data_IF_042805885679
#
_entry.id   IF_042805885679
#
_cell.length_a   1.000
_cell.length_b   1.000
_cell.length_c   1.000
_cell.angle_alpha   90.00
_cell.angle_beta   90.00
_cell.angle_gamma   90.00
#
_symmetry.space_group_name_H-M   'P 1'
#
loop_
_entity.id
_entity.type
_entity.pdbx_description
1 polymer ?
#
# COMPACT_ATOMS: atom_id res chain seq x y z
N UNK A 1 -27.53 12.21 -16.66
CA UNK A 1 -27.00 10.78 -17.07
C UNK A 1 -25.60 11.35 -15.99
N UNK A 2 -25.23 9.94 -15.75
CA UNK A 2 -23.40 10.40 -14.88
C UNK A 2 -22.66 11.48 -15.36
N UNK A 3 -22.83 11.73 -16.35
CA UNK A 3 -21.95 12.96 -16.86
C UNK A 3 -22.40 13.95 -16.93
N UNK A 4 -23.40 14.58 -16.44
CA UNK A 4 -23.85 15.68 -15.90
C UNK A 4 -23.81 16.34 -14.51
N UNK A 5 -23.62 15.39 -13.81
CA UNK A 5 -23.29 15.25 -12.61
C UNK A 5 -21.52 15.81 -12.65
N UNK A 6 -21.07 15.47 -13.69
CA UNK A 6 -19.10 15.59 -13.40
C UNK A 6 -18.88 17.19 -13.53
N UNK A 7 -19.62 17.95 -14.04
CA UNK A 7 -19.30 19.17 -13.59
C UNK A 7 -20.11 20.44 -12.67
N UNK A 8 -20.41 19.43 -11.58
CA UNK A 8 -20.88 20.47 -10.45
C UNK A 8 -20.23 20.40 -9.18
N UNK A 9 -19.33 20.96 -8.99
CA UNK A 9 -19.30 21.39 -7.46
C UNK A 9 -20.24 20.82 -6.69
N UNK A 10 -19.77 20.38 -6.04
CA UNK A 10 -20.77 19.44 -4.54
C UNK A 10 -21.10 20.41 -2.95
N UNK A 11 -21.77 20.71 -2.49
CA UNK A 11 -21.59 21.62 -1.30
C UNK A 11 -20.61 20.84 -0.19
N UNK A 12 -20.28 19.88 -0.16
CA UNK A 12 -19.28 18.82 0.32
C UNK A 12 -17.92 19.23 0.03
N UNK A 13 -18.11 19.51 -1.56
CA UNK A 13 -16.48 19.48 -2.37
C UNK A 13 -16.07 20.98 -2.07
N UNK A 14 -17.20 22.10 -2.39
CA UNK A 14 -17.25 23.46 -1.93
C UNK A 14 -16.71 23.95 -0.07
N UNK A 15 -17.61 23.01 0.56
CA UNK A 15 -16.66 23.46 2.01
C UNK A 15 -15.41 22.46 1.83
N UNK A 16 -15.06 21.60 1.61
CA UNK A 16 -13.59 21.08 1.93
C UNK A 16 -12.51 21.96 0.98
N UNK A 17 -12.92 22.84 -0.35
CA UNK A 17 -12.32 23.64 -0.93
C UNK A 17 -11.55 24.55 0.03
N UNK A 18 -13.24 25.42 0.94
CA UNK A 18 -12.94 26.67 1.63
C UNK A 18 -12.19 25.97 2.93
N UNK A 19 -12.30 25.15 3.71
CA UNK A 19 -11.42 24.78 4.54
C UNK A 19 -9.63 23.82 4.38
N UNK A 20 -9.74 23.59 3.37
CA UNK A 20 -8.52 23.75 2.67
C UNK A 20 -7.72 25.32 2.49
N UNK A 21 -8.11 26.08 2.18
CA UNK A 21 -7.98 27.51 1.74
C UNK A 21 -7.98 28.41 3.13
N UNK A 22 -8.80 27.64 4.53
CA UNK A 22 -8.45 28.57 5.49
C UNK A 22 -7.51 27.60 6.00
N UNK A 23 -7.25 26.13 6.21
CA UNK A 23 -6.07 25.67 6.98
C UNK A 23 -4.66 25.95 5.97
N UNK A 24 -4.79 26.25 4.82
CA UNK A 24 -3.76 26.98 4.23
C UNK A 24 -2.96 28.73 4.72
N UNK A 25 -4.11 29.24 4.90
CA UNK A 25 -3.24 30.45 5.44
C UNK A 25 -3.44 30.37 7.17
N UNK A 26 -3.50 29.92 7.85
CA UNK A 26 -3.68 29.27 9.09
C UNK A 26 -2.07 28.85 9.42
N UNK A 27 -1.47 27.71 8.26
CA UNK A 27 -0.37 27.47 8.37
C UNK A 27 0.89 28.64 7.96
N UNK A 28 0.67 29.42 7.02
CA UNK A 28 1.33 30.56 6.62
C UNK A 28 1.23 31.84 7.14
N UNK A 29 0.17 32.20 8.31
CA UNK A 29 0.23 33.08 8.98
C UNK A 29 1.46 33.28 10.01
N UNK A 30 2.58 34.01 9.62
CA UNK A 30 3.59 34.21 10.47
C UNK A 30 3.22 35.50 11.35
N UNK A 31 3.80 35.36 12.75
CA UNK A 31 3.34 36.68 13.48
C UNK A 31 3.88 38.06 12.97
N UNK A 32 4.63 38.18 11.97
CA UNK A 32 5.05 39.49 11.59
C UNK A 32 4.59 40.11 10.18
N UNK A 33 3.68 38.91 9.52
CA UNK A 33 3.06 39.91 8.26
C UNK A 33 1.87 39.25 7.95
N UNK A 34 0.62 39.03 8.52
CA UNK A 34 -0.67 38.78 8.31
C UNK A 34 -1.49 39.35 8.00
N UNK A 35 -2.31 39.46 8.04
CA UNK A 35 -4.02 40.41 7.54
C UNK A 35 -4.84 39.82 8.88
N UNK A 36 -3.93 39.83 9.85
CA UNK A 36 -4.11 40.22 11.58
C UNK A 36 -5.51 39.38 11.71
N UNK A 37 -6.20 38.58 10.91
CA UNK A 37 -7.24 37.44 10.41
C UNK A 37 -6.48 36.27 11.64
N UNK A 38 -6.90 35.57 12.66
CA UNK A 38 -6.44 34.19 12.77
C UNK A 38 -7.33 33.15 11.93
N UNK A 39 -6.51 32.68 11.12
CA UNK A 39 -7.93 31.36 10.45
C UNK A 39 -8.15 30.22 10.74
N UNK A 40 -7.25 29.81 12.34
CA UNK A 40 -7.36 29.30 13.14
C UNK A 40 -8.65 28.47 13.60
N UNK A 41 -9.92 29.53 14.54
CA UNK A 41 -11.40 29.72 14.53
C UNK A 41 -11.61 29.02 13.75
N UNK A 42 -11.59 29.58 12.46
CA UNK A 42 -12.29 29.12 10.66
C UNK A 42 -11.95 27.97 10.36
N UNK A 43 -10.54 27.36 10.47
CA UNK A 43 -10.89 25.83 10.10
C UNK A 43 -11.65 24.78 11.22
N UNK A 44 -11.85 25.30 12.65
CA UNK A 44 -12.36 24.66 13.86
C UNK A 44 -14.20 24.93 13.40
N UNK A 45 -14.55 26.21 13.37
CA UNK A 45 -15.85 26.32 12.76
C UNK A 45 -16.25 25.67 11.68
N UNK A 46 -15.43 25.73 10.39
CA UNK A 46 -15.37 24.81 9.34
C UNK A 46 -15.85 23.42 9.18
N UNK A 47 -14.96 22.48 10.24
CA UNK A 47 -14.80 21.40 10.39
C UNK A 47 -15.80 20.47 10.93
N UNK A 48 -16.36 21.43 12.28
CA UNK A 48 -17.36 21.02 12.94
C UNK A 48 -18.69 21.43 11.62
N UNK A 49 -18.97 22.25 11.22
CA UNK A 49 -20.10 22.15 10.09
C UNK A 49 -19.73 20.96 9.41
N UNK A 50 -18.41 20.92 8.35
CA UNK A 50 -18.22 19.56 7.72
C UNK A 50 -19.12 18.33 8.27
N UNK A 51 -18.67 17.72 10.15
CA UNK A 51 -19.14 17.22 10.39
C UNK A 51 -20.81 16.98 10.67
N UNK A 52 -21.14 18.15 11.22
CA UNK A 52 -22.75 18.38 11.35
C UNK A 52 -23.78 18.32 10.80
N UNK A 53 -23.09 18.74 9.10
CA UNK A 53 -24.00 18.38 8.19
C UNK A 53 -23.97 17.64 7.04
N UNK A 54 -22.70 16.65 7.13
CA UNK A 54 -22.22 15.96 6.19
C UNK A 54 -22.25 14.62 6.88
N UNK A 55 -21.52 14.28 7.69
CA UNK A 55 -21.22 13.05 8.01
C UNK A 55 -21.98 12.59 8.63
N UNK A 56 -23.41 13.42 9.48
CA UNK A 56 -24.23 12.87 10.26
C UNK A 56 -24.12 11.46 11.05
N UNK A 57 -23.15 11.47 11.83
CA UNK A 57 -22.40 10.89 12.80
C UNK A 57 -21.86 9.09 11.71
N UNK A 58 -21.81 8.78 10.81
CA UNK A 58 -21.17 8.56 9.90
C UNK A 58 -19.43 8.71 9.54
N UNK A 59 -18.35 7.96 9.61
CA UNK A 59 -17.40 8.10 8.69
C UNK A 59 -17.38 9.12 7.10
N UNK A 60 -16.67 10.14 7.20
CA UNK A 60 -15.90 10.44 5.91
C UNK A 60 -15.83 9.89 4.90
N UNK A 61 -15.17 8.57 4.95
CA UNK A 61 -15.07 7.34 3.89
C UNK A 61 -16.57 6.80 3.49
N UNK A 62 -17.70 6.81 4.33
CA UNK A 62 -18.90 6.83 3.88
C UNK A 62 -20.04 7.83 3.18
N UNK A 63 -19.23 8.72 3.26
CA UNK A 63 -20.05 10.00 2.41
C UNK A 63 -19.40 10.34 1.37
N UNK A 64 -17.79 9.76 1.69
CA UNK A 64 -17.50 10.00 0.16
C UNK A 64 -17.63 8.98 -1.06
N UNK A 65 -18.00 7.65 -0.49
CA UNK A 65 -18.94 6.91 -1.17
C UNK A 65 -19.30 7.34 -2.09
N UNK A 66 -20.91 8.34 -1.67
CA UNK A 66 -21.63 9.16 -2.58
C UNK A 66 -21.45 9.95 -3.78
N UNK A 67 -19.90 10.23 -3.97
CA UNK A 67 -19.40 11.13 -4.71
C UNK A 67 -18.21 10.53 -5.40
N UNK A 68 -18.15 11.29 -6.98
CA UNK A 68 -17.29 10.96 -7.88
C UNK A 68 -16.02 10.63 -7.07
N UNK A 69 -15.51 9.11 -7.79
CA UNK A 69 -14.17 8.62 -7.40
C UNK A 69 -12.59 9.79 -7.69
N UNK A 70 -13.02 10.70 -8.61
CA UNK A 70 -11.66 11.43 -8.68
C UNK A 70 -11.78 12.31 -7.94
N UNK A 71 -13.07 12.95 -7.33
CA UNK A 71 -13.21 13.88 -6.05
C UNK A 71 -12.43 13.56 -4.60
N UNK A 72 -12.82 11.89 -4.44
CA UNK A 72 -12.73 11.05 -3.06
C UNK A 72 -11.35 11.74 -2.24
N UNK A 73 -10.57 11.70 -2.48
CA UNK A 73 -8.81 11.64 -1.90
C UNK A 73 -8.58 13.36 -1.50
N UNK A 74 -9.39 13.87 -2.27
CA UNK A 74 -8.99 15.56 -2.16
C UNK A 74 -10.27 15.76 -0.85
N UNK A 75 -11.39 15.18 -0.65
CA UNK A 75 -12.16 15.47 0.71
C UNK A 75 -11.49 14.97 1.64
N UNK A 76 -10.88 13.78 1.70
CA UNK A 76 -10.43 12.94 2.66
C UNK A 76 -9.14 13.69 2.74
N UNK A 77 -8.12 13.86 2.28
CA UNK A 77 -7.17 14.84 2.07
C UNK A 77 -7.58 16.04 3.31
N UNK A 78 -8.43 16.65 2.81
CA UNK A 78 -8.46 18.18 3.36
C UNK A 78 -9.25 17.65 4.67
N UNK A 79 -9.82 16.74 5.01
CA UNK A 79 -10.75 16.36 6.13
C UNK A 79 -9.31 15.69 7.11
N UNK A 80 -8.54 15.29 6.71
CA UNK A 80 -7.68 14.55 7.77
C UNK A 80 -6.55 15.81 8.10
N UNK A 81 -6.02 16.29 6.92
CA UNK A 81 -5.35 17.57 7.34
C UNK A 81 -5.85 18.79 8.53
N UNK A 82 -7.02 18.81 8.44
CA UNK A 82 -7.58 19.44 9.50
C UNK A 82 -8.00 19.25 10.77
N UNK A 83 -8.13 18.10 10.81
CA UNK A 83 -8.34 16.86 12.16
C UNK A 83 -6.85 17.49 12.63
N UNK A 84 -5.73 17.01 11.85
CA UNK A 84 -4.34 16.87 12.25
C UNK A 84 -3.92 18.69 12.38
N UNK A 85 -4.82 19.65 12.11
CA UNK A 85 -4.30 20.92 12.37
C UNK A 85 -4.41 21.38 13.79
N UNK A 86 -6.08 21.10 13.85
CA UNK A 86 -6.77 20.98 15.14
C UNK A 86 -6.20 20.68 16.22
N UNK A 87 -5.53 19.31 15.88
CA UNK A 87 -5.07 18.37 17.06
C UNK A 87 -3.76 19.19 17.42
N UNK A 88 -2.90 19.56 16.87
CA UNK A 88 -1.74 20.56 17.01
C UNK A 88 -1.83 21.88 17.66
N UNK A 89 -3.04 22.24 17.68
CA UNK A 89 -3.49 23.72 18.36
C UNK A 89 -3.98 23.67 19.32
N UNK A 90 -4.10 22.28 20.02
CA UNK A 90 -5.18 21.56 21.39
C UNK A 90 -6.51 22.26 20.78
N UNK A 91 -6.94 22.30 19.83
CA UNK A 91 -8.90 22.82 19.35
C UNK A 91 -9.66 21.44 19.00
N UNK A 92 -8.95 20.13 19.08
CA UNK A 92 -9.86 19.16 19.50
C UNK A 92 -10.95 18.61 20.02
N UNK A 93 -10.32 19.29 21.57
CA UNK A 93 -11.02 18.53 22.72
C UNK A 93 -11.94 19.66 23.16
N UNK A 94 -12.11 21.27 22.93
CA UNK A 94 -12.70 22.71 22.79
C UNK A 94 -13.80 22.57 21.97
N UNK A 95 -13.78 21.41 21.72
CA UNK A 95 -15.05 21.88 20.05
C UNK A 95 -15.78 19.98 20.29
N UNK A 96 -16.83 20.55 20.04
CA UNK A 96 -17.89 19.10 20.34
C UNK A 96 -17.39 18.21 19.28
N UNK A 97 -16.26 18.06 18.58
CA UNK A 97 -16.07 16.62 17.86
C UNK A 97 -16.09 15.40 18.96
N UNK A 98 -17.48 15.11 18.88
CA UNK A 98 -17.68 13.93 18.94
C UNK A 98 -16.66 12.75 18.55
N UNK A 99 -15.90 12.15 19.88
CA UNK A 99 -15.70 10.83 19.27
C UNK A 99 -17.04 9.66 19.27
N UNK A 100 -17.73 9.67 18.50
CA UNK A 100 -17.99 8.24 18.33
C UNK A 100 -16.95 7.47 18.30
N UNK A 101 -17.10 6.58 19.21
CA UNK A 101 -16.29 5.65 18.49
C UNK A 101 -17.19 5.22 17.52
N UNK A 102 -16.45 5.25 16.14
CA UNK A 102 -16.99 5.30 14.89
C UNK A 102 -17.64 3.47 14.90
N UNK A 103 -18.60 3.82 14.88
CA UNK A 103 -19.51 2.48 15.29
C UNK A 103 -19.61 1.81 14.14
N UNK A 104 -18.60 0.87 12.99
CA UNK A 104 -18.16 0.41 12.19
C UNK A 104 -19.34 -1.02 12.19
N UNK A 105 -20.51 -0.90 11.04
CA UNK A 105 -21.34 -2.27 11.44
C UNK A 105 -20.00 -3.56 11.23
N UNK A 106 -19.26 -3.40 10.58
CA UNK A 106 -18.70 -4.46 10.44
C UNK A 106 -18.30 -4.93 11.31
N UNK A 107 -17.10 -3.89 12.08
CA UNK A 107 -16.13 -4.35 13.10
C UNK A 107 -17.28 -4.14 14.39
N UNK A 108 -17.98 -4.00 14.85
CA UNK A 108 -19.16 -4.02 15.50
C UNK A 108 -20.00 -5.44 15.59
N UNK A 109 -20.00 -6.44 14.42
CA UNK A 109 -20.62 -7.22 13.73
C UNK A 109 -19.42 -8.03 14.55
N UNK A 110 -17.98 -8.28 13.83
CA UNK A 110 -17.04 -8.98 14.50
C UNK A 110 -17.28 -9.40 15.95
N UNK A 111 -17.24 -8.00 16.84
CA UNK A 111 -16.83 -7.76 18.38
C UNK A 111 -18.30 -8.40 19.48
N UNK A 112 -19.51 -8.70 18.68
CA UNK A 112 -20.64 -9.48 18.65
C UNK A 112 -20.47 -10.77 18.45
N UNK A 113 -19.52 -11.38 17.74
CA UNK A 113 -19.64 -12.22 17.43
C UNK A 113 -20.33 -13.13 15.97
N UNK A 114 -20.83 -12.09 15.49
CA UNK A 114 -22.16 -12.50 14.32
C UNK A 114 -20.96 -12.64 13.25
N UNK A 115 -19.69 -12.19 13.10
CA UNK A 115 -18.81 -12.32 11.96
C UNK A 115 -17.19 -12.53 12.11
N UNK A 116 -16.43 -13.30 11.58
CA UNK A 116 -15.05 -13.53 11.88
C UNK A 116 -14.23 -12.97 10.47
N UNK A 117 -13.51 -11.71 10.83
CA UNK A 117 -12.48 -11.39 10.09
C UNK A 117 -11.34 -12.15 9.76
N UNK A 118 -10.76 -11.81 8.74
CA UNK A 118 -9.51 -12.67 8.36
C UNK A 118 -8.53 -11.66 7.57
N UNK A 119 -7.57 -10.78 8.19
CA UNK A 119 -6.38 -9.95 7.46
C UNK A 119 -5.45 -10.88 6.56
N UNK A 120 -5.31 -10.12 5.38
CA UNK A 120 -4.98 -10.95 4.22
C UNK A 120 -3.69 -9.49 3.29
N UNK A 121 -2.59 -9.63 3.28
CA UNK A 121 -1.83 -8.80 2.51
C UNK A 121 -0.66 -9.29 1.39
N UNK A 122 -0.57 -8.91 0.32
CA UNK A 122 -0.40 -9.11 -0.90
C UNK A 122 0.90 -9.24 -1.10
N UNK A 123 1.46 -9.78 -2.06
CA UNK A 123 2.96 -9.64 -2.70
C UNK A 123 3.48 -8.80 -3.61
N UNK A 124 4.74 -9.59 -4.52
CA UNK A 124 4.63 -8.86 -6.11
C UNK A 124 3.60 -9.15 -7.23
N UNK A 125 3.76 -8.92 -7.86
CA UNK A 125 3.34 -9.39 -9.74
C UNK A 125 1.78 -8.82 -9.76
N UNK A 126 0.80 -8.12 -8.97
CA UNK A 126 -0.05 -7.40 -9.02
C UNK A 126 -0.57 -6.15 -9.71
N UNK A 127 0.96 -5.03 -9.56
CA UNK A 127 0.72 -4.41 -10.24
C UNK A 127 2.49 -3.58 -10.29
N UNK A 128 2.55 -2.99 -11.91
CA UNK A 128 3.81 -2.71 -11.58
C UNK A 128 3.81 -1.15 -11.12
N UNK A 129 2.73 -0.23 -11.25
CA UNK A 129 2.94 0.89 -10.71
C UNK A 129 2.43 1.18 -9.23
N UNK A 130 3.44 -0.13 -8.26
CA UNK A 130 2.47 0.05 -6.91
C UNK A 130 3.42 0.89 -6.07
N UNK A 131 4.21 1.57 -6.51
CA UNK A 131 4.40 3.29 -5.75
C UNK A 131 3.28 4.35 -5.53
N UNK A 132 2.67 4.10 -7.07
CA UNK A 132 1.63 4.91 -7.09
C UNK A 132 0.94 5.23 -5.87
N UNK A 133 0.51 4.11 -5.57
CA UNK A 133 -0.31 3.08 -4.59
C UNK A 133 -0.07 3.69 -3.36
N UNK A 134 1.58 3.85 -2.92
CA UNK A 134 1.89 4.59 -1.91
C UNK A 134 1.70 6.09 -1.65
N UNK A 135 1.77 6.33 -2.97
CA UNK A 135 1.74 8.04 -3.56
C UNK A 135 0.57 8.41 -3.25
N UNK A 136 -0.60 7.73 -3.43
CA UNK A 136 -2.11 8.37 -3.44
C UNK A 136 -2.53 8.09 -2.20
N UNK A 137 -1.34 7.07 -1.07
CA UNK A 137 -1.94 6.90 0.51
C UNK A 137 -1.61 7.94 1.07
N UNK A 138 -0.50 8.35 0.81
CA UNK A 138 0.62 9.56 1.27
C UNK A 138 -0.63 10.61 1.68
N UNK A 139 0.02 10.83 0.46
CA UNK A 139 -1.21 12.44 -0.06
C UNK A 139 -2.65 12.33 0.58
N UNK A 140 -3.33 11.19 0.49
CA UNK A 140 -4.83 10.97 1.11
C UNK A 140 -5.11 11.51 2.54
N UNK A 141 -3.81 10.40 3.19
CA UNK A 141 -3.81 10.64 4.85
C UNK A 141 -2.78 11.13 5.24
N UNK A 142 -1.90 12.14 4.16
CA UNK A 142 -1.03 13.41 5.50
C UNK A 142 -1.04 13.05 6.82
N UNK A 143 -2.10 13.98 6.94
CA UNK A 143 -2.63 14.32 8.49
C UNK A 143 -2.87 13.26 9.86
N UNK A 144 -2.43 12.21 8.81
CA UNK A 144 -2.70 10.60 9.62
C UNK A 144 -1.52 9.84 9.42
N UNK A 145 -0.69 9.74 8.38
CA UNK A 145 0.64 8.58 8.16
C UNK A 145 1.77 9.30 8.02
N UNK A 146 2.00 10.37 8.26
CA UNK A 146 3.24 11.20 8.17
C UNK A 146 4.11 10.66 8.89
N UNK A 147 4.18 10.48 10.09
CA UNK A 147 4.64 9.87 11.44
C UNK A 147 5.21 8.70 10.93
N UNK A 148 4.15 7.46 10.90
CA UNK A 148 4.54 6.26 10.22
C UNK A 148 6.00 5.92 8.73
N UNK A 149 5.67 6.93 7.87
CA UNK A 149 5.98 7.53 6.58
C UNK A 149 7.49 7.73 7.09
N UNK A 150 7.53 9.05 7.75
CA UNK A 150 8.75 9.39 7.76
C UNK A 150 9.60 8.23 8.59
N UNK A 151 9.66 7.47 9.69
CA UNK A 151 10.16 6.21 10.47
C UNK A 151 10.49 5.40 9.64
N UNK A 152 9.37 4.92 8.82
CA UNK A 152 9.96 4.24 7.52
C UNK A 152 10.83 4.93 6.52
N UNK A 153 11.11 5.70 6.15
CA UNK A 153 11.72 6.74 5.18
C UNK A 153 13.03 6.71 5.61
N UNK A 154 13.53 7.16 7.05
CA UNK A 154 14.45 6.94 7.88
C UNK A 154 15.66 5.78 8.00
N UNK A 155 14.14 4.41 8.69
CA UNK A 155 15.14 3.52 8.47
C UNK A 155 15.35 2.78 6.79
N UNK A 156 15.12 2.82 5.53
CA UNK A 156 15.31 2.74 4.48
C UNK A 156 16.59 3.48 4.24
N UNK A 157 16.74 4.98 4.17
CA UNK A 157 17.17 5.31 4.30
C UNK A 157 18.79 5.10 4.77
N UNK A 158 18.46 5.11 5.97
CA UNK A 158 19.67 3.95 6.64
C UNK A 158 20.30 3.05 6.13
N UNK A 159 19.51 1.91 6.09
CA UNK A 159 19.98 0.81 5.48
C UNK A 159 20.16 0.68 4.10
N UNK A 160 19.91 1.29 3.66
CA UNK A 160 20.14 0.84 1.86
C UNK A 160 21.41 1.95 1.85
N UNK A 161 21.89 2.24 2.64
CA UNK A 161 23.30 3.76 2.69
C UNK A 161 24.24 2.70 3.25
N UNK A 162 23.85 1.68 4.17
CA UNK A 162 25.08 0.93 4.85
C UNK A 162 26.01 0.34 3.59
N UNK A 163 27.48 0.16 4.03
CA UNK A 163 28.61 0.04 3.13
C UNK A 163 28.49 -1.46 2.83
N UNK A 164 27.77 -2.53 3.51
CA UNK A 164 27.44 -3.74 2.83
C UNK A 164 26.22 -3.80 1.69
N UNK A 165 25.30 -2.73 2.25
CA UNK A 165 24.41 -2.57 1.10
C UNK A 165 24.43 -2.28 -0.25
N UNK A 166 25.83 -1.53 0.15
CA UNK A 166 26.55 -0.63 -1.28
C UNK A 166 27.43 -1.19 -1.76
N UNK A 167 27.94 -2.35 -1.12
CA UNK A 167 28.82 -3.20 -1.84
C UNK A 167 28.21 -4.57 -3.28
N UNK A 168 26.61 -4.61 -2.82
CA UNK A 168 25.95 -4.82 -3.34
C UNK A 168 25.13 -3.88 -4.55
N UNK A 169 25.31 -3.19 -4.75
CA UNK A 169 24.69 -2.10 -5.38
C UNK A 169 23.67 -1.56 -5.34
N UNK A 170 22.81 -1.89 -3.97
CA UNK A 170 21.74 -1.67 -3.48
C UNK A 170 21.40 0.06 -3.82
N UNK A 171 20.28 0.25 -4.36
CA UNK A 171 19.64 1.45 -4.57
C UNK A 171 19.40 2.42 -3.57
N UNK A 172 19.97 3.56 -3.08
CA UNK A 172 19.99 4.32 -2.05
C UNK A 172 18.01 5.09 -1.96
N UNK A 173 17.66 4.68 -0.79
CA UNK A 173 16.41 4.89 -0.77
C UNK A 173 16.12 6.28 -0.22
N UNK A 174 15.71 7.32 -0.85
CA UNK A 174 14.97 8.78 -0.50
C UNK A 174 13.43 8.80 -0.30
N UNK A 175 12.66 7.35 -0.03
CA UNK A 175 10.96 7.52 0.15
C UNK A 175 10.73 9.25 0.64
N UNK A 176 10.94 10.04 0.95
CA UNK A 176 10.10 11.25 1.33
C UNK A 176 10.40 12.13 -0.02
N UNK A 177 11.51 12.41 -0.96
CA UNK A 177 11.52 12.74 -2.14
C UNK A 177 10.61 12.18 -3.74
N UNK A 178 10.52 10.88 -3.19
CA UNK A 178 10.21 10.08 -3.85
C UNK A 178 8.52 10.23 -3.95
N UNK A 179 7.91 10.68 -2.45
CA UNK A 179 6.29 10.64 -2.31
C UNK A 179 6.00 11.87 -2.87
N UNK A 180 6.78 13.18 -2.42
CA UNK A 180 6.23 14.77 -2.74
C UNK A 180 7.17 15.25 -4.36
N UNK A 181 8.34 14.29 -4.62
CA UNK A 181 8.69 15.22 -5.98
C UNK A 181 9.03 14.02 -7.08
N UNK A 182 7.93 13.72 -7.92
CA UNK A 182 7.70 12.74 -8.65
C UNK A 182 9.29 12.64 -9.69
N UNK A 183 9.66 13.68 -9.87
CA UNK A 183 10.70 14.01 -10.83
C UNK A 183 12.25 13.29 -10.24
N UNK A 184 11.82 13.02 -8.84
CA UNK A 184 13.22 12.64 -8.18
C UNK A 184 13.02 10.87 -7.80
N UNK A 185 11.66 10.25 -8.90
CA UNK A 185 11.66 8.83 -8.16
C UNK A 185 12.31 8.14 -9.23
N UNK A 186 12.94 6.70 -9.13
CA UNK A 186 13.55 6.54 -9.84
C UNK A 186 12.54 5.80 -10.90
N UNK A 187 13.29 5.38 -11.93
CA UNK A 187 12.31 4.83 -13.24
C UNK A 187 11.66 3.55 -12.71
N UNK A 188 10.61 3.07 -13.34
CA UNK A 188 10.03 2.01 -13.39
C UNK A 188 10.56 0.55 -13.49
N UNK A 189 11.67 -0.04 -14.40
CA UNK A 189 12.54 -0.80 -13.95
C UNK A 189 13.09 -0.84 -13.00
N UNK A 190 13.52 0.63 -12.48
CA UNK A 190 14.47 0.05 -11.12
C UNK A 190 13.65 0.03 -10.33
N UNK A 191 12.31 0.55 -10.05
CA UNK A 191 10.92 0.38 -8.81
C UNK A 191 11.26 -0.99 -8.77
N UNK A 192 10.89 -1.87 -9.75
CA UNK A 192 11.00 -3.42 -9.97
C UNK A 192 11.76 -4.18 -9.20
N UNK A 193 13.00 -3.36 -9.10
CA UNK A 193 13.90 -4.34 -8.20
C UNK A 193 13.82 -4.74 -6.79
N UNK A 194 13.89 -5.43 -6.37
CA UNK A 194 13.55 -6.60 -5.34
C UNK A 194 13.64 -5.91 -3.99
N UNK A 195 14.89 -5.55 -4.25
CA UNK A 195 15.62 -4.16 -2.94
C UNK A 195 14.89 -2.95 -2.52
N UNK A 196 13.98 -2.60 -3.41
CA UNK A 196 12.78 -1.77 -3.47
C UNK A 196 11.28 -2.09 -3.59
N UNK A 197 11.09 -3.04 -4.63
CA UNK A 197 9.67 -3.40 -4.34
C UNK A 197 9.27 -4.43 -2.80
N UNK A 198 10.42 -4.69 -2.56
CA UNK A 198 9.62 -5.64 -1.14
C UNK A 198 9.72 -4.89 0.07
N UNK A 199 10.18 -3.93 0.13
CA UNK A 199 10.32 -3.13 1.45
C UNK A 199 8.82 -1.57 1.06
N UNK A 200 9.19 -1.42 -0.05
CA UNK A 200 7.82 -0.40 -0.17
C UNK A 200 6.42 -0.83 -0.51
N UNK A 201 6.33 -2.00 -0.60
CA UNK A 201 4.86 -2.95 -0.69
C UNK A 201 4.84 -2.94 1.00
N UNK A 202 5.64 -3.33 1.55
CA UNK A 202 5.34 -3.69 2.92
C UNK A 202 5.56 -2.15 3.38
N UNK A 203 5.69 -1.35 3.29
CA UNK A 203 5.60 0.08 3.64
C UNK A 203 3.98 0.49 3.28
N UNK A 204 3.47 0.07 2.30
CA UNK A 204 2.38 0.51 2.03
C UNK A 204 0.94 -0.05 2.62
N UNK A 205 1.85 -1.76 2.79
CA UNK A 205 0.52 -2.46 3.77
C UNK A 205 0.65 -2.09 4.93
N UNK A 206 1.35 -1.50 5.52
CA UNK A 206 1.79 -1.30 7.10
C UNK A 206 0.89 0.07 7.32
N UNK A 207 1.15 0.94 5.93
CA UNK A 207 0.80 2.30 5.91
C UNK A 207 -1.15 2.11 6.30
N UNK A 208 -1.40 1.86 5.39
CA UNK A 208 -2.69 0.94 5.23
C UNK A 208 -3.61 0.67 6.39
N UNK A 209 -2.89 -0.54 6.88
CA UNK A 209 -2.95 -0.72 8.28
C UNK A 209 -3.18 0.35 9.47
N UNK A 210 -2.09 0.58 9.50
CA UNK A 210 -2.16 2.12 10.35
C UNK A 210 -3.34 3.03 10.25
N UNK A 211 -3.42 3.55 9.23
CA UNK A 211 -4.48 4.41 8.57
C UNK A 211 -5.81 3.44 9.51
N UNK A 212 -5.97 2.01 8.78
CA UNK A 212 -7.06 1.86 9.53
C UNK A 212 -7.63 1.96 11.00
N UNK A 213 -6.48 1.39 11.57
CA UNK A 213 -7.07 1.34 13.36
C UNK A 213 -6.70 2.92 13.39
N UNK A 214 -6.18 3.78 13.16
CA UNK A 214 -6.17 4.99 13.70
C UNK A 214 -7.67 5.94 13.38
N UNK A 215 -7.91 5.79 12.15
CA UNK A 215 -9.38 5.71 11.72
C UNK A 215 -10.22 5.49 12.50
N UNK A 216 -10.47 4.00 13.00
CA UNK A 216 -11.53 3.61 13.71
C UNK A 216 -11.26 4.08 15.25
N UNK A 217 -10.12 4.66 15.21
CA UNK A 217 -10.11 5.55 17.14
C UNK A 217 -9.72 4.20 17.65
N UNK A 218 -8.65 2.94 17.66
CA UNK A 218 -8.53 2.19 18.03
C UNK A 218 -7.36 1.65 18.34
N UNK A 219 -6.78 1.13 19.64
CA UNK A 219 -5.30 0.74 19.55
C UNK A 219 -5.15 -0.78 18.40
N UNK A 220 -3.81 -1.36 18.36
CA UNK A 220 -3.71 -2.73 17.69
C UNK A 220 -3.99 -3.76 18.41
N UNK A 221 -3.36 -3.55 19.67
CA UNK A 221 -4.63 -4.54 20.17
C UNK A 221 -6.35 -4.85 20.41
N UNK A 222 -6.99 -4.03 20.54
CA UNK A 222 -8.29 -3.88 19.97
C UNK A 222 -8.78 -4.38 18.47
N UNK A 223 -7.63 -3.86 17.46
CA UNK A 223 -7.58 -4.45 15.97
C UNK A 223 -7.06 -5.38 15.82
N UNK A 224 -6.43 -6.21 16.38
CA UNK A 224 -5.79 -7.96 16.15
C UNK A 224 -7.19 -8.41 17.04
N UNK A 225 -8.18 -7.83 18.02
CA UNK A 225 -9.17 -8.71 18.50
C UNK A 225 -10.06 -8.80 17.66
N UNK A 226 -10.40 -7.86 16.59
CA UNK A 226 -11.21 -8.03 15.55
C UNK A 226 -10.64 -8.76 14.57
N UNK A 227 -9.48 -9.18 13.78
CA UNK A 227 -8.60 -10.49 13.50
C UNK A 227 -9.39 -11.66 13.93
N UNK A 228 -10.30 -11.91 14.20
CA UNK A 228 -10.21 -13.07 15.08
C UNK A 228 -9.84 -15.03 14.19
N UNK A 229 -10.39 -14.34 13.32
CA UNK A 229 -9.99 -15.22 12.04
C UNK A 229 -8.54 -15.99 11.61
N UNK A 230 -7.52 -14.66 12.30
CA UNK A 230 -6.05 -14.72 12.07
C UNK A 230 -5.46 -13.48 10.65
N UNK A 231 -4.96 -13.82 10.88
CA UNK A 231 -3.78 -12.77 9.81
C UNK A 231 -3.07 -13.29 9.09
N UNK A 232 -3.06 -13.12 7.81
CA UNK A 232 -1.67 -14.41 6.50
C UNK A 232 -1.47 -12.99 5.72
N UNK A 233 -0.44 -13.76 4.52
CA UNK A 233 -0.26 -12.67 3.89
C UNK A 233 0.55 -13.90 2.72
N UNK A 234 0.87 -13.53 1.35
CA UNK A 234 0.77 -14.39 0.45
C UNK A 234 2.56 -13.97 -0.18
N UNK A 235 3.14 -15.02 0.03
CA UNK A 235 4.55 -14.20 -0.49
C UNK A 235 5.29 -13.31 0.18
N UNK A 236 5.74 -12.21 0.60
CA UNK A 236 6.11 -11.65 1.44
C UNK A 236 5.13 -10.88 2.26
N UNK A 237 3.93 -11.14 1.65
CA UNK A 237 2.79 -10.20 2.41
C UNK A 237 2.97 -10.76 4.05
N UNK A 238 3.48 -12.09 3.92
CA UNK A 238 3.46 -12.84 5.64
C UNK A 238 4.44 -11.70 6.71
N UNK A 239 5.34 -11.25 6.06
CA UNK A 239 5.98 -10.25 6.88
C UNK A 239 5.07 -9.22 7.45
N UNK A 240 4.32 -8.29 6.56
CA UNK A 240 3.29 -7.61 6.96
C UNK A 240 2.20 -8.52 8.00
N UNK A 241 1.97 -9.44 7.71
CA UNK A 241 1.36 -10.30 8.36
C UNK A 241 1.74 -10.71 10.45
N UNK A 242 3.31 -10.72 10.08
CA UNK A 242 3.70 -11.49 11.30
C UNK A 242 3.36 -9.94 12.63
N UNK A 243 4.07 -9.13 11.33
CA UNK A 243 4.26 -7.75 11.88
C UNK A 243 2.87 -6.96 12.78
N UNK A 244 2.25 -6.89 12.24
CA UNK A 244 0.72 -6.42 12.77
C UNK A 244 0.49 -7.74 14.12
N UNK A 245 0.11 -8.87 13.74
CA UNK A 245 0.07 -9.75 14.77
C UNK A 245 0.69 -9.69 15.92
N UNK A 246 2.37 -9.44 16.24
CA UNK A 246 2.87 -9.03 16.74
C UNK A 246 3.41 -7.81 17.41
N UNK A 247 1.98 -7.07 17.82
CA UNK A 247 1.70 -5.91 18.22
C UNK A 247 0.21 -5.23 18.89
N UNK A 248 0.48 -5.17 20.33
CA UNK A 248 -0.54 -4.72 21.19
C UNK A 248 -0.68 -3.02 21.15
N UNK A 249 0.57 -2.58 21.03
CA UNK A 249 0.63 -0.82 21.46
C UNK A 249 0.67 -0.10 20.11
N UNK A 250 0.86 0.94 19.44
CA UNK A 250 1.42 1.88 18.38
C UNK A 250 2.54 1.82 18.73
N UNK A 251 3.36 1.97 19.97
CA UNK A 251 4.71 1.83 19.75
C UNK A 251 5.43 0.55 19.38
N UNK A 252 4.86 -0.26 20.22
CA UNK A 252 5.13 -1.64 19.32
C UNK A 252 4.55 -2.14 17.99
N UNK A 253 3.91 -1.36 17.62
CA UNK A 253 3.58 -1.50 16.22
C UNK A 253 4.37 -0.87 14.98
N UNK A 254 4.90 0.41 15.74
CA UNK A 254 6.18 1.15 14.36
C UNK A 254 7.69 0.39 15.16
N UNK A 255 8.03 -0.22 16.16
CA UNK A 255 9.15 -1.36 16.33
C UNK A 255 8.97 -2.29 15.38
N UNK A 256 7.71 -3.22 15.17
CA UNK A 256 7.97 -4.41 14.72
C UNK A 256 7.36 -4.09 13.03
N UNK A 257 7.00 -3.07 12.54
CA UNK A 257 6.88 -2.77 11.22
C UNK A 257 7.96 -2.46 11.03
N UNK A 258 9.31 -1.41 11.59
CA UNK A 258 10.80 -1.18 11.10
C UNK A 258 11.36 -2.55 11.29
N UNK A 259 11.29 -3.67 11.75
CA UNK A 259 11.63 -4.90 11.40
C UNK A 259 11.14 -5.31 10.37
N UNK A 260 10.04 -5.41 9.95
CA UNK A 260 9.68 -5.88 8.70
C UNK A 260 10.05 -4.78 7.70
N UNK A 261 10.65 -4.13 7.53
CA UNK A 261 10.52 -2.96 6.30
C UNK A 261 12.03 -3.37 5.98
N UNK A 262 12.84 -3.53 7.10
CA UNK A 262 14.50 -3.87 7.12
C UNK A 262 14.35 -5.70 6.78
N UNK A 263 13.81 -6.74 7.04
CA UNK A 263 13.67 -7.80 6.93
C UNK A 263 12.78 -7.60 4.96
N UNK A 264 12.26 -7.07 4.82
CA UNK A 264 11.84 -7.10 3.44
C UNK A 264 13.18 -6.53 2.63
N UNK A 265 13.96 -5.47 2.77
CA UNK A 265 14.95 -4.71 2.22
C UNK A 265 15.71 -6.14 2.20
N UNK A 266 16.59 -6.63 3.22
CA UNK A 266 17.57 -7.34 2.91
C UNK A 266 16.86 -8.23 2.33
N UNK A 267 15.84 -9.39 2.66
CA UNK A 267 15.62 -10.24 1.84
C UNK A 267 15.28 -9.81 0.40
N UNK A 268 15.12 -8.65 -0.28
CA UNK A 268 14.77 -8.24 -1.87
C UNK A 268 16.69 -7.93 -2.11
N UNK A 269 17.10 -7.61 -1.15
CA UNK A 269 18.76 -7.48 -1.81
C UNK A 269 19.58 -8.36 -2.05
N UNK A 270 19.35 -9.54 -0.83
CA UNK A 270 20.27 -10.60 -1.44
C UNK A 270 19.63 -11.78 -2.06
N UNK A 271 17.96 -11.77 -2.38
CA UNK A 271 17.71 -12.51 -3.48
C UNK A 271 17.74 -11.89 -4.68
N UNK A 272 18.29 -10.67 -5.07
CA UNK A 272 18.44 -10.19 -6.32
C UNK A 272 20.09 -10.76 -6.55
N UNK A 273 20.33 -10.75 -5.57
CA UNK A 273 22.12 -11.05 -5.88
C UNK A 273 22.45 -12.53 -6.06
N UNK A 274 21.55 -13.45 -5.27
CA UNK A 274 21.32 -15.00 -5.70
C UNK A 274 21.01 -15.07 -7.16
N UNK A 275 19.71 -14.02 -7.57
CA UNK A 275 19.28 -14.42 -8.56
C UNK A 275 19.32 -13.03 -9.39
N UNK A 276 20.84 -13.27 -10.25
CA UNK A 276 21.37 -11.78 -11.11
C UNK A 276 20.38 -11.86 -12.15
N UNK A 277 19.62 -11.04 -12.38
CA UNK A 277 19.17 -10.88 -14.12
C UNK A 277 19.84 -10.99 -14.92
N UNK A 278 19.34 -12.41 -15.62
CA UNK A 278 19.99 -12.64 -16.74
C UNK A 278 19.35 -11.60 -17.86
N UNK A 279 20.40 -11.56 -19.02
CA UNK A 279 20.24 -10.93 -20.11
C UNK A 279 19.60 -11.96 -21.15
N UNK A 280 17.96 -11.38 -21.38
CA UNK A 280 17.37 -11.97 -22.22
C UNK A 280 17.42 -12.34 -23.79
N UNK A 281 17.91 -13.00 -24.07
CA UNK A 281 17.94 -13.21 -25.31
C UNK A 281 16.87 -12.59 -26.32
N UNK A 282 17.98 -11.86 -27.39
CA UNK A 282 16.84 -10.58 -27.70
C UNK A 282 15.47 -11.60 -29.14
N UNK A 283 15.84 -12.83 -29.28
CA UNK A 283 14.88 -13.52 -30.36
C UNK A 283 14.04 -14.13 -29.59
N UNK A 284 14.62 -14.23 -28.20
CA UNK A 284 13.34 -15.43 -26.88
C UNK A 284 12.43 -14.03 -26.36
N UNK A 285 12.63 -12.72 -26.03
CA UNK A 285 12.13 -11.53 -26.21
C UNK A 285 11.49 -11.36 -27.22
N UNK A 286 11.60 -11.06 -28.45
CA UNK A 286 10.63 -11.38 -29.46
C UNK A 286 9.68 -11.82 -30.04
N UNK A 287 9.63 -12.94 -30.01
CA UNK A 287 8.89 -14.90 -29.88
C UNK A 287 7.68 -14.86 -28.67
N UNK A 288 8.36 -14.51 -27.92
CA UNK A 288 7.32 -14.58 -26.23
C UNK A 288 6.70 -13.10 -26.78
N UNK A 289 6.88 -11.96 -27.26
CA UNK A 289 5.92 -10.85 -27.43
C UNK A 289 4.59 -10.94 -28.39
N UNK A 290 5.71 -11.42 -29.50
CA UNK A 290 5.01 -12.11 -30.83
C UNK A 290 3.19 -13.28 -30.03
N UNK A 291 3.51 -13.77 -29.23
CA UNK A 291 2.72 -14.53 -28.63
C UNK A 291 2.11 -14.34 -27.75
N UNK A 292 1.89 -12.62 -27.22
CA UNK A 292 1.27 -12.55 -26.16
C UNK A 292 1.80 -13.22 -24.88
N UNK A 293 2.87 -13.77 -24.34
CA UNK A 293 3.15 -14.14 -23.36
C UNK A 293 3.52 -13.39 -22.48
N UNK A 294 4.48 -11.58 -23.18
CA UNK A 294 4.64 -10.66 -22.13
C UNK A 294 6.63 -11.00 -22.31
N UNK A 295 7.04 -10.13 -21.37
CA UNK A 295 8.45 -10.11 -20.95
C UNK A 295 8.75 -11.49 -20.42
N UNK A 296 9.76 -11.99 -20.68
CA UNK A 296 10.35 -13.23 -19.89
C UNK A 296 11.12 -12.74 -18.33
N UNK A 297 10.21 -13.29 -17.63
CA UNK A 297 10.92 -13.33 -15.95
C UNK A 297 10.94 -13.84 -15.33
N UNK A 298 11.41 -13.91 -14.01
CA UNK A 298 11.66 -15.33 -13.23
C UNK A 298 10.36 -15.60 -12.67
N UNK A 299 9.31 -15.83 -12.87
CA UNK A 299 8.16 -15.81 -12.46
C UNK A 299 6.71 -16.31 -13.45
N UNK A 300 6.67 -17.68 -13.85
CA UNK A 300 5.61 -17.64 -14.82
C UNK A 300 4.24 -17.82 -14.53
N UNK A 301 3.48 -16.55 -14.44
CA UNK A 301 1.71 -17.25 -14.06
C UNK A 301 1.10 -18.09 -14.78
N UNK A 302 0.55 -19.40 -14.78
CA UNK A 302 -0.33 -20.12 -15.45
C UNK A 302 -1.84 -20.09 -15.06
N UNK A 303 -2.58 -19.85 -15.70
CA UNK A 303 -3.91 -19.40 -15.35
C UNK A 303 -5.26 -19.97 -16.15
N UNK A 304 -6.12 -20.22 -15.65
CA UNK A 304 -6.73 -21.01 -17.06
C UNK A 304 -8.39 -20.40 -17.02
N UNK A 305 -8.32 -20.64 -18.15
CA UNK A 305 -9.85 -20.05 -18.70
C UNK A 305 -11.14 -20.98 -18.30
N UNK A 306 -11.72 -20.31 -18.64
CA UNK A 306 -13.37 -21.11 -18.72
C UNK A 306 -13.65 -21.53 -19.94
N UNK A 307 -12.99 -21.12 -20.81
CA UNK A 307 -13.11 -21.04 -22.36
C UNK A 307 -12.31 -22.91 -22.59
N UNK A 308 -11.42 -23.01 -21.91
CA UNK A 308 -10.54 -24.07 -22.39
C UNK A 308 -10.41 -25.35 -21.07
N UNK A 309 -9.84 -27.04 -21.58
CA UNK A 309 -9.54 -27.83 -20.40
C UNK A 309 -8.31 -27.53 -19.82
N UNK A 310 -8.81 -27.30 -18.25
CA UNK A 310 -7.39 -26.84 -17.72
C UNK A 310 -6.62 -28.16 -17.36
N UNK A 311 -5.37 -27.92 -17.16
CA UNK A 311 -4.17 -28.49 -17.32
C UNK A 311 -4.37 -28.97 -15.55
N UNK A 312 -4.57 -29.88 -14.91
CA UNK A 312 -4.23 -29.88 -13.88
C UNK A 312 -2.69 -30.25 -13.30
N UNK A 313 -2.62 -29.59 -11.50
CA UNK A 313 -1.57 -29.37 -10.97
C UNK A 313 -0.46 -30.52 -11.09
N UNK A 314 -1.02 -31.70 -11.18
CA UNK A 314 -0.48 -32.87 -11.05
C UNK A 314 -0.29 -33.03 -13.02
N UNK A 315 -0.30 -32.50 -14.09
CA UNK A 315 0.10 -32.77 -15.57
C UNK A 315 0.37 -31.80 -15.42
N UNK A 316 0.83 -30.60 -14.94
CA UNK A 316 1.82 -29.29 -15.32
C UNK A 316 3.09 -29.80 -14.36
N UNK A 317 2.91 -30.36 -13.61
CA UNK A 317 4.01 -30.90 -12.92
C UNK A 317 4.57 -31.87 -13.77
N UNK A 318 3.98 -33.07 -14.54
CA UNK A 318 4.84 -33.38 -15.11
C UNK A 318 5.49 -32.87 -16.70
N UNK A 319 4.34 -31.91 -16.75
CA UNK A 319 5.28 -30.93 -18.28
C UNK A 319 6.97 -30.20 -17.58
N UNK A 320 6.48 -29.57 -15.96
CA UNK A 320 7.68 -29.47 -15.84
C UNK A 320 8.87 -30.83 -15.19
N UNK A 321 8.59 -31.53 -14.70
CA UNK A 321 9.46 -33.04 -14.89
C UNK A 321 10.28 -33.04 -15.53
N UNK A 322 9.20 -33.26 -17.09
CA UNK A 322 9.98 -33.41 -18.43
C UNK A 322 10.98 -32.19 -18.75
N UNK A 323 10.86 -31.14 -18.60
CA UNK A 323 11.46 -30.28 -19.10
C UNK A 323 12.79 -30.44 -18.17
N UNK A 324 12.44 -30.67 -17.04
CA UNK A 324 13.62 -30.16 -15.80
C UNK A 324 14.66 -31.66 -16.42
N UNK A 325 14.42 -32.30 -17.02
CA UNK A 325 15.18 -33.87 -17.50
C UNK A 325 16.13 -32.86 -18.15
N UNK A 326 15.71 -32.24 -19.02
CA UNK A 326 16.74 -31.54 -20.04
C UNK A 326 17.70 -30.48 -19.19
N UNK A 327 17.03 -29.91 -17.92
CA UNK A 327 17.89 -28.99 -17.25
C UNK A 327 19.45 -29.68 -16.28
N UNK A 328 20.45 -28.71 -16.39
CA UNK A 328 21.03 -28.49 -14.83
C UNK A 328 20.21 -28.19 -13.87
N UNK A 329 20.95 -28.44 -12.77
CA UNK A 329 20.21 -28.04 -11.07
C UNK A 329 19.79 -26.76 -11.31
N UNK A 330 20.95 -25.75 -12.06
CA UNK A 330 21.29 -23.98 -11.34
C UNK A 330 19.69 -23.45 -12.52
N UNK A 331 19.23 -25.04 -13.51
CA UNK A 331 18.28 -24.01 -14.36
C UNK A 331 16.65 -24.58 -14.24
N UNK A 332 16.47 -25.25 -13.19
CA UNK A 332 15.58 -25.79 -13.26
C UNK A 332 14.12 -25.01 -12.96
N UNK A 333 13.30 -25.22 -13.11
CA UNK A 333 11.60 -24.66 -12.78
C UNK A 333 11.01 -24.96 -11.67
N UNK A 334 10.36 -24.43 -11.02
CA UNK A 334 9.55 -25.14 -9.63
C UNK A 334 7.93 -24.56 -9.98
N UNK A 335 7.73 -25.28 -9.36
CA UNK A 335 5.61 -24.90 -8.87
C UNK A 335 6.08 -24.10 -7.51
N UNK A 336 5.91 -22.80 -7.61
CA UNK A 336 6.24 -21.95 -6.47
C UNK A 336 4.97 -21.44 -5.90
N UNK A 337 3.97 -21.00 -6.54
CA UNK A 337 2.69 -21.01 -5.79
C UNK A 337 1.26 -21.43 -6.76
N UNK A 338 0.67 -22.40 -5.53
CA UNK A 338 -0.52 -22.55 -6.33
C UNK A 338 -1.83 -21.69 -5.33
N UNK A 339 -2.35 -20.64 -5.72
CA UNK A 339 -3.09 -19.85 -6.47
C UNK A 339 -4.34 -20.31 -5.38
N UNK A 340 -5.07 -21.29 -6.73
CA UNK A 340 -6.23 -21.71 -6.82
C UNK A 340 -6.59 -23.01 -7.70
N UNK A 341 -7.36 -23.47 -7.46
CA UNK A 341 -7.88 -25.08 -8.13
C UNK A 341 -7.05 -24.72 -10.13
N UNK A 342 -6.93 -23.71 -10.34
CA UNK A 342 -6.85 -22.69 -12.14
C UNK A 342 -5.42 -21.81 -11.85
N UNK A 343 -4.87 -21.64 -11.01
CA UNK A 343 -4.25 -20.57 -10.89
C UNK A 343 -3.20 -21.34 -10.05
N UNK A 344 -1.54 -21.29 -11.32
CA UNK A 344 -0.26 -21.63 -10.36
C UNK A 344 0.90 -20.39 -10.74
N UNK A 345 2.25 -20.47 -10.30
CA UNK A 345 3.03 -19.49 -10.79
C UNK A 345 4.03 -20.45 -10.45
N UNK A 346 4.80 -20.30 -11.45
CA UNK A 346 6.32 -21.53 -11.45
C UNK A 346 7.66 -20.44 -11.11
N UNK A 347 8.54 -21.00 -11.24
CA UNK A 347 9.78 -19.91 -10.80
C UNK A 347 10.96 -20.32 -11.15
N UNK A 348 12.16 -19.67 -11.81
CA UNK A 348 13.32 -20.53 -12.39
C UNK A 348 13.57 -19.14 -13.33
N UNK A 349 15.09 -19.58 -13.67
CA UNK A 349 15.31 -18.75 -14.83
C UNK A 349 14.94 -18.62 -15.74
N UNK A 350 14.41 -16.91 -16.33
CA UNK A 350 13.63 -16.69 -17.74
C UNK A 350 13.10 -17.68 -19.01
N UNK A 351 14.80 -18.04 -19.08
CA UNK A 351 14.82 -18.16 -20.68
C UNK A 351 14.49 -20.05 -20.24
N UNK A 352 14.05 -20.64 -19.14
CA UNK A 352 13.81 -22.45 -18.65
C UNK A 352 12.13 -21.91 -18.98
N UNK A 353 11.76 -20.98 -17.90
CA UNK A 353 10.25 -21.02 -18.00
C UNK A 353 9.70 -20.36 -19.35
N UNK A 354 10.15 -19.65 -20.23
CA UNK A 354 10.17 -19.89 -21.84
C UNK A 354 10.10 -20.94 -22.79
N UNK A 355 11.24 -22.05 -22.53
CA UNK A 355 11.34 -23.14 -22.67
C UNK A 355 9.93 -24.15 -21.84
N UNK A 356 9.15 -23.85 -20.91
CA UNK A 356 8.16 -24.38 -20.26
C UNK A 356 6.90 -24.08 -21.64
N UNK A 357 6.99 -22.77 -22.09
CA UNK A 357 6.04 -22.24 -22.51
C UNK A 357 5.46 -22.83 -24.07
N UNK A 358 6.40 -23.58 -24.33
CA UNK A 358 7.48 -23.99 -25.77
C UNK A 358 6.97 -25.41 -25.85
#
# INVERSE_FOLDING_TARGET
SEAELAGQITKLELTCKFLDLARTRATQATPEGGDGFDFLPLVSVVTQHLESRFLHGNDIHAVVAGIPAASRPEVLRTYYLALATLKRHDLLSGVGFSKPQLASALFGAARAGRVKLLAVFGGQGNVEEYVEELVTLFRTYEGVVEPFIHQAALTLAHHSALPQAQDEHATKIDLMSWLEKPETRPGTEQLLSTHLSLPLIGVTQLACYYVTFKVLGVDPATMAQFFAAGTTGHSQGVVSAVAIASSQTEEEFFANAQKAIVLLFWLGLRAERACRKAVVDPNILQDSLANNEGVPTPMLAVQGDFSSPWIRHSELQKHVDSTNSFLPEDRRVHLSLVNGPRSAVFSGPPQSLYGLNN
#
